data_IF_342502514482
#
_entry.id   IF_342502514482
#
_cell.length_a   1.000
_cell.length_b   1.000
_cell.length_c   1.000
_cell.angle_alpha   90.00
_cell.angle_beta   90.00
_cell.angle_gamma   90.00
#
_symmetry.space_group_name_H-M   'P 1'
#
loop_
_entity.id
_entity.type
_entity.pdbx_description
1 polymer ?
#
# COMPACT_ATOMS: atom_id res chain seq x y z
N UNK A 1 -41.62 -4.25 8.44
CA UNK A 1 -41.52 -3.92 7.29
C UNK A 1 -39.78 -3.37 7.38
N UNK A 2 -38.58 -4.31 6.71
CA UNK A 2 -37.48 -3.88 7.32
C UNK A 2 -36.62 -3.31 5.83
N UNK A 3 -36.68 -2.11 6.36
CA UNK A 3 -35.69 -1.13 5.36
C UNK A 3 -34.46 -1.30 5.81
N UNK A 4 -33.70 -2.18 4.61
CA UNK A 4 -32.10 -2.30 5.44
C UNK A 4 -32.21 -1.09 3.49
N UNK A 5 -31.58 -0.23 4.20
CA UNK A 5 -30.75 0.79 3.39
C UNK A 5 -29.27 0.48 2.41
N UNK A 6 -29.39 0.15 1.90
CA UNK A 6 -28.16 -0.21 0.97
C UNK A 6 -27.30 0.79 1.23
N UNK A 7 -26.09 0.48 2.05
CA UNK A 7 -25.10 1.16 1.85
C UNK A 7 -24.68 1.73 0.67
N UNK A 8 -24.73 2.67 -0.22
CA UNK A 8 -24.15 3.06 -1.03
C UNK A 8 -23.10 3.34 -1.17
N UNK A 9 -22.15 2.45 -2.09
CA UNK A 9 -20.91 2.01 -1.88
C UNK A 9 -20.76 2.84 -3.06
N UNK A 10 -19.66 4.11 -2.52
CA UNK A 10 -19.37 5.25 -3.07
C UNK A 10 -18.30 4.53 -3.99
N UNK A 11 -19.08 4.58 -5.52
CA UNK A 11 -18.06 3.94 -6.84
C UNK A 11 -17.35 5.35 -6.91
N UNK A 12 -16.27 5.48 -6.21
CA UNK A 12 -14.89 6.68 -6.50
C UNK A 12 -14.19 5.50 -7.58
N UNK A 13 -13.48 6.51 -8.06
CA UNK A 13 -12.96 5.70 -9.79
C UNK A 13 -11.99 5.16 -9.17
N UNK A 14 -12.13 4.31 -8.71
CA UNK A 14 -11.17 2.66 -8.37
C UNK A 14 -10.34 2.78 -10.26
N UNK A 15 -9.11 3.55 -10.35
CA UNK A 15 -8.58 2.77 -11.67
C UNK A 15 -8.28 1.40 -11.20
N UNK A 16 -8.05 0.49 -12.25
CA UNK A 16 -7.88 -0.73 -12.72
C UNK A 16 -6.00 -1.03 -12.08
N UNK A 17 -5.26 0.39 -11.99
CA UNK A 17 -4.06 0.18 -11.40
C UNK A 17 -4.25 -0.21 -9.72
N UNK A 18 -5.12 0.69 -9.23
CA UNK A 18 -5.59 0.71 -7.52
C UNK A 18 -5.89 -0.97 -7.58
N UNK A 19 -6.78 -1.49 -7.91
CA UNK A 19 -7.76 -2.74 -8.30
C UNK A 19 -6.27 -3.92 -8.20
N UNK A 20 -5.60 -3.84 -8.69
CA UNK A 20 -4.11 -4.74 -9.44
C UNK A 20 -3.72 -4.28 -8.21
N UNK A 21 -3.14 -3.05 -7.61
CA UNK A 21 -2.54 -3.30 -6.56
C UNK A 21 -3.24 -3.88 -5.61
N UNK A 22 -4.15 -3.62 -5.00
CA UNK A 22 -4.99 -4.28 -3.57
C UNK A 22 -5.01 -5.75 -3.39
N UNK A 23 -4.54 -6.13 -4.87
CA UNK A 23 -5.09 -7.65 -5.00
C UNK A 23 -3.95 -8.72 -5.31
N UNK A 24 -2.50 -7.23 -5.04
CA UNK A 24 -1.34 -7.80 -5.39
C UNK A 24 -1.03 -8.60 -6.50
N UNK A 25 -2.08 -7.92 -8.05
CA UNK A 25 -1.52 -8.68 -9.03
C UNK A 25 -0.73 -8.10 -9.98
N UNK A 26 0.73 -8.51 -9.21
CA UNK A 26 1.98 -7.76 -10.03
C UNK A 26 2.06 -8.00 -11.44
N UNK A 27 1.72 -9.06 -11.81
CA UNK A 27 1.87 -8.58 -13.34
C UNK A 27 1.12 -7.80 -14.26
N UNK A 28 -0.10 -7.61 -13.94
CA UNK A 28 -1.41 -6.61 -13.76
C UNK A 28 -0.71 -5.22 -13.90
N UNK A 29 0.06 -4.98 -12.66
CA UNK A 29 0.45 -3.33 -12.41
C UNK A 29 1.71 -3.13 -13.41
N UNK A 30 2.39 -4.19 -13.82
CA UNK A 30 3.57 -3.87 -13.99
C UNK A 30 3.35 -3.93 -16.04
N UNK A 31 2.14 -4.62 -16.35
CA UNK A 31 1.84 -3.89 -18.06
C UNK A 31 1.00 -2.91 -17.68
N UNK A 32 0.00 -2.48 -16.90
CA UNK A 32 -0.49 -1.09 -16.90
C UNK A 32 1.08 0.00 -16.54
N UNK A 33 1.69 -0.22 -15.81
CA UNK A 33 2.62 1.29 -15.84
C UNK A 33 3.38 0.85 -17.08
N UNK A 34 3.79 -0.18 -17.68
CA UNK A 34 4.63 -0.49 -18.73
C UNK A 34 4.15 0.26 -20.07
N UNK A 35 2.66 -0.02 -20.22
CA UNK A 35 1.76 0.90 -21.37
C UNK A 35 1.56 2.18 -21.36
N UNK A 36 1.42 2.27 -19.75
CA UNK A 36 0.98 3.65 -19.26
C UNK A 36 1.76 4.47 -17.85
N UNK A 37 3.13 4.39 -17.99
CA UNK A 37 3.88 4.78 -17.32
C UNK A 37 3.62 6.09 -16.23
N UNK A 38 2.71 6.95 -16.95
CA UNK A 38 2.23 8.12 -15.98
C UNK A 38 1.23 8.23 -15.36
N UNK A 39 0.27 6.91 -14.98
CA UNK A 39 -0.47 5.93 -14.05
C UNK A 39 -0.24 5.86 -13.06
N UNK A 40 1.37 5.87 -12.80
CA UNK A 40 1.82 5.71 -11.34
C UNK A 40 1.93 7.36 -10.55
N UNK A 41 1.27 8.14 -11.51
CA UNK A 41 0.92 9.61 -10.18
C UNK A 41 -0.12 10.11 -10.38
N UNK A 42 -1.29 9.32 -10.60
CA UNK A 42 -2.78 8.69 -10.08
C UNK A 42 -2.91 8.93 -8.68
N UNK A 43 -3.88 9.10 -8.58
CA UNK A 43 -4.60 9.18 -6.75
C UNK A 43 -6.44 8.51 -7.14
N UNK A 44 -5.92 7.97 -5.89
CA UNK A 44 -7.55 7.26 -5.44
C UNK A 44 -8.16 8.94 -5.14
N UNK A 45 -9.46 8.11 -4.58
CA UNK A 45 -10.45 9.12 -4.00
C UNK A 45 -9.96 9.02 -2.47
N UNK A 46 -9.50 8.83 -2.04
CA UNK A 46 -8.40 9.23 -0.93
C UNK A 46 -7.39 9.71 -0.86
N UNK A 47 -7.01 10.42 -1.95
CA UNK A 47 -5.77 10.81 -2.59
C UNK A 47 -4.60 9.82 -2.74
N UNK A 48 -4.66 8.50 -2.37
CA UNK A 48 -3.42 8.09 -1.51
C UNK A 48 -2.54 7.98 -3.20
N UNK A 49 -1.60 7.86 -3.09
CA UNK A 49 -0.67 7.07 -4.59
C UNK A 49 -0.71 5.47 -4.34
N UNK A 50 -0.14 4.96 -5.46
CA UNK A 50 0.02 3.58 -5.88
C UNK A 50 1.09 3.15 -4.46
N UNK A 51 1.87 3.93 -3.85
CA UNK A 51 2.85 3.26 -2.73
C UNK A 51 1.87 3.35 -1.93
N UNK A 52 1.08 4.24 -1.31
CA UNK A 52 -0.13 4.12 -0.02
C UNK A 52 -0.92 3.20 0.00
N UNK A 53 -1.39 2.60 -1.29
CA UNK A 53 -2.06 1.80 -1.65
C UNK A 53 -1.56 0.19 -1.05
N UNK A 54 0.17 0.27 -1.77
CA UNK A 54 0.44 -1.29 -1.95
C UNK A 54 1.29 -1.08 -0.03
N UNK A 55 1.45 -0.01 0.72
CA UNK A 55 1.38 -0.40 1.97
C UNK A 55 0.41 -0.97 2.54
N UNK A 56 -0.80 -0.09 2.57
CA UNK A 56 -2.15 -0.47 3.22
C UNK A 56 -2.72 -1.56 3.01
N UNK A 57 -2.22 -2.70 1.80
CA UNK A 57 -2.62 -4.01 1.54
C UNK A 57 -1.16 -5.15 1.63
N UNK A 58 -0.16 -4.49 1.98
CA UNK A 58 0.47 -5.03 2.53
C UNK A 58 1.30 -5.96 1.12
N UNK A 59 1.33 -5.38 0.16
CA UNK A 59 1.65 -5.82 -1.39
C UNK A 59 3.31 -5.37 -1.55
N UNK A 60 4.29 -6.27 -1.05
CA UNK A 60 5.85 -5.68 -1.03
C UNK A 60 6.32 -5.81 -2.41
N UNK A 61 5.76 -7.09 -3.04
CA UNK A 61 6.02 -6.96 -4.66
C UNK A 61 5.75 -5.86 -5.70
N UNK A 62 4.92 -4.80 -5.10
CA UNK A 62 4.69 -4.03 -5.83
C UNK A 62 5.31 -3.06 -5.46
N UNK A 63 4.76 -2.62 -4.53
CA UNK A 63 5.86 -1.69 -4.02
C UNK A 63 7.05 -1.44 -4.53
N UNK A 64 8.16 -2.79 -4.42
CA UNK A 64 9.26 -2.51 -4.72
C UNK A 64 9.41 -2.39 -6.06
N UNK A 65 8.57 -3.22 -6.94
CA UNK A 65 8.42 -2.62 -8.79
C UNK A 65 8.54 -1.34 -8.46
N UNK A 66 7.41 -0.73 -8.05
CA UNK A 66 7.07 0.86 -8.47
C UNK A 66 8.53 1.64 -7.32
N UNK A 67 9.01 1.28 -6.79
CA UNK A 67 9.86 2.15 -6.18
C UNK A 67 11.30 1.95 -6.98
N UNK A 68 11.68 1.34 -7.85
CA UNK A 68 12.53 0.81 -8.74
C UNK A 68 12.27 1.27 -10.01
N UNK A 69 11.07 1.95 -10.54
CA UNK A 69 10.51 2.98 -11.54
C UNK A 69 11.55 4.35 -11.44
N UNK A 70 11.98 4.62 -12.74
CA UNK A 70 13.26 5.60 -12.63
C UNK A 70 11.68 7.32 -13.04
N UNK A 71 10.46 7.16 -12.10
CA UNK A 71 9.68 8.13 -12.63
C UNK A 71 9.98 9.00 -11.22
N UNK A 72 9.37 10.21 -10.97
CA UNK A 72 10.44 11.54 -9.78
C UNK A 72 9.32 10.42 -8.54
N UNK A 73 10.35 9.89 -7.90
CA UNK A 73 10.05 8.75 -6.21
C UNK A 73 10.22 10.26 -5.35
N UNK A 74 10.86 11.57 -5.65
CA UNK A 74 10.79 12.39 -4.80
C UNK A 74 9.10 13.11 -4.69
N UNK A 75 8.87 13.11 -6.09
CA UNK A 75 6.82 13.05 -5.92
C UNK A 75 6.49 12.27 -5.03
N UNK A 76 6.42 10.99 -5.36
CA UNK A 76 5.40 10.33 -4.50
C UNK A 76 5.66 9.97 -3.07
N UNK A 77 7.02 9.93 -2.68
CA UNK A 77 7.66 9.79 -1.33
C UNK A 77 6.84 11.33 -0.25
N UNK A 78 6.85 11.83 -0.92
CA UNK A 78 6.58 13.32 -0.38
C UNK A 78 4.77 13.65 -0.54
N UNK A 79 3.99 12.60 -1.05
CA UNK A 79 2.57 12.55 -1.44
C UNK A 79 1.86 12.24 0.26
N UNK A 80 0.83 12.91 0.45
CA UNK A 80 0.37 12.73 1.55
C UNK A 80 -0.95 12.14 1.57
N UNK A 81 -2.22 11.26 2.02
CA UNK A 81 -3.26 11.35 2.08
C UNK A 81 -3.89 12.19 1.97
N UNK A 82 -5.42 11.82 2.01
CA UNK A 82 -6.49 12.89 2.55
C UNK A 82 -6.39 13.48 4.08
N UNK A 83 -5.75 12.72 4.75
CA UNK A 83 -5.68 12.62 6.18
C UNK A 83 -4.22 13.02 6.56
N UNK A 84 -3.18 13.42 5.69
CA UNK A 84 -2.31 13.82 6.08
C UNK A 84 -1.09 12.88 6.19
N UNK A 85 -1.25 11.68 6.39
CA UNK A 85 -0.39 10.77 5.98
C UNK A 85 0.69 10.44 5.32
N UNK A 86 1.91 10.31 5.11
CA UNK A 86 2.92 10.18 4.48
C UNK A 86 2.84 8.48 4.18
N UNK A 87 3.41 7.91 3.46
CA UNK A 87 3.52 6.60 3.11
C UNK A 87 4.36 5.93 4.57
N UNK A 88 5.29 6.70 4.89
CA UNK A 88 6.07 5.87 6.23
C UNK A 88 4.92 6.07 7.68
N UNK A 89 3.69 7.27 7.65
CA UNK A 89 3.19 7.30 8.47
C UNK A 89 1.93 5.60 8.51
N UNK A 90 1.65 5.41 7.24
CA UNK A 90 0.91 4.02 6.56
C UNK A 90 1.57 2.78 6.81
N UNK A 91 2.96 2.83 6.95
CA UNK A 91 3.92 1.18 7.64
C UNK A 91 3.39 0.85 8.86
N UNK A 92 3.02 1.97 9.67
CA UNK A 92 2.61 1.20 11.52
C UNK A 92 1.34 1.47 11.59
N UNK A 93 0.76 1.53 10.40
CA UNK A 93 -1.03 1.66 10.51
C UNK A 93 -1.57 -0.23 10.64
N UNK A 94 -2.58 -0.74 10.90
CA UNK A 94 -3.19 -1.90 11.36
C UNK A 94 -3.43 -1.86 9.66
N UNK A 95 -3.66 -3.59 9.35
CA UNK A 95 -3.83 -3.38 7.61
C UNK A 95 -5.26 -3.28 7.49
N UNK A 96 -5.53 -2.62 6.52
CA UNK A 96 -7.29 -2.41 5.96
C UNK A 96 -8.37 -3.76 6.02
N UNK A 97 -7.71 -4.60 6.05
CA UNK A 97 -8.32 -5.94 5.58
C UNK A 97 -8.72 -6.47 7.58
N UNK A 98 -7.78 -5.84 8.65
CA UNK A 98 -7.68 -6.35 9.91
C UNK A 98 -9.30 -5.89 10.43
N UNK A 99 -10.00 -6.92 10.28
CA UNK A 99 -11.36 -7.23 11.19
C UNK A 99 -10.59 -7.85 12.19
N UNK A 100 -11.14 -7.25 13.56
CA UNK A 100 -10.31 -7.97 14.75
C UNK A 100 -12.11 -9.01 15.17
N UNK A 101 -11.93 -10.25 14.21
CA UNK A 101 -13.06 -10.91 14.04
C UNK A 101 -12.59 -12.17 15.84
N UNK A 102 -10.91 -11.92 15.51
CA UNK A 102 -10.86 -12.72 17.19
C UNK A 102 -9.57 -11.77 17.77
N UNK A 103 -9.38 -11.42 18.63
CA UNK A 103 -8.35 -10.99 19.31
C UNK A 103 -7.51 -11.95 19.23
N UNK A 104 -6.30 -11.91 18.28
CA UNK A 104 -4.87 -12.41 17.99
C UNK A 104 -4.15 -11.72 18.71
N UNK A 105 -3.24 -11.94 20.08
CA UNK A 105 -2.93 -11.56 20.97
C UNK A 105 -2.15 -10.52 20.72
N UNK A 106 -1.71 -8.96 21.30
CA UNK A 106 -0.81 -8.21 20.63
C UNK A 106 0.69 -9.20 20.54
N UNK A 107 0.74 -9.99 21.17
CA UNK A 107 2.23 -10.59 20.70
C UNK A 107 2.55 -11.13 19.70
N UNK A 108 1.17 -11.50 19.13
CA UNK A 108 1.40 -12.21 17.90
C UNK A 108 1.79 -11.33 16.40
N UNK A 109 1.02 -10.35 16.98
CA UNK A 109 0.78 -8.66 16.00
C UNK A 109 2.46 -8.53 16.33
N UNK A 110 2.91 -8.15 17.33
CA UNK A 110 4.05 -7.56 17.10
C UNK A 110 5.28 -8.77 16.49
N UNK A 111 5.11 -10.12 16.67
CA UNK A 111 5.98 -11.13 16.35
C UNK A 111 6.03 -10.97 14.77
N UNK A 112 5.10 -11.30 14.07
CA UNK A 112 4.52 -10.93 12.70
C UNK A 112 5.22 -9.29 11.95
N UNK A 113 5.34 -8.44 12.69
CA UNK A 113 5.72 -7.32 12.56
C UNK A 113 7.51 -7.14 13.07
N UNK A 114 8.21 -8.01 13.51
CA UNK A 114 9.06 -8.00 13.87
C UNK A 114 9.56 -9.32 12.87
N UNK A 115 9.26 -10.09 12.31
CA UNK A 115 9.35 -10.91 11.21
C UNK A 115 9.74 -9.99 9.73
N UNK A 116 8.29 -8.86 9.53
CA UNK A 116 8.85 -7.93 9.13
C UNK A 116 9.89 -7.03 8.54
N UNK A 117 10.38 -6.47 9.81
CA UNK A 117 11.42 -6.02 10.60
C UNK A 117 13.11 -6.52 10.13
N UNK A 118 13.32 -7.75 10.83
CA UNK A 118 14.09 -8.43 10.36
C UNK A 118 14.63 -9.01 8.60
N UNK A 119 13.32 -8.95 7.78
CA UNK A 119 13.36 -9.13 6.53
C UNK A 119 13.69 -8.05 5.77
N UNK A 120 12.93 -6.90 6.26
CA UNK A 120 13.47 -5.68 5.63
C UNK A 120 15.01 -5.41 5.54
N UNK A 121 15.64 -5.38 7.21
CA UNK A 121 16.86 -5.15 7.65
C UNK A 121 17.63 -6.05 6.73
N UNK A 122 17.54 -6.95 6.62
CA UNK A 122 18.60 -8.01 5.49
C UNK A 122 18.98 -7.75 3.99
N UNK A 123 18.14 -6.61 3.29
CA UNK A 123 17.99 -5.99 2.04
C UNK A 123 18.31 -4.63 2.29
N UNK A 124 18.88 -4.05 3.03
CA UNK A 124 19.51 -3.08 3.30
C UNK A 124 20.74 -3.49 3.91
N UNK A 125 22.22 -3.53 3.80
CA UNK A 125 23.23 -3.92 4.16
C UNK A 125 23.43 -2.37 5.36
N UNK A 126 23.26 -2.12 6.45
CA UNK A 126 23.67 -0.86 7.35
C UNK A 126 25.03 -1.71 7.84
N UNK A 127 26.09 -2.30 7.34
CA UNK A 127 26.72 -1.65 8.15
C UNK A 127 28.47 -2.43 7.49
N UNK A 128 28.56 -1.56 6.13
CA UNK A 128 30.39 -1.80 6.35
C UNK A 128 30.80 -0.43 6.63
N UNK A 129 31.73 -0.35 7.22
CA UNK A 129 32.59 0.36 8.42
C UNK A 129 32.67 1.81 8.80
N UNK A 130 32.46 2.58 9.91
CA UNK A 130 33.08 3.19 10.65
C UNK A 130 32.53 4.47 10.04
#
# INVERSE_FOLDING_TARGET
MGGRSRQQLKQGEVTPLFLATMSGCVKIVKEILRMYPQAVEHLDDERQTILHVAIKYRQLEVFEHVSKMKVPMRWLVRRIDINGNSILHMVGMPRHDYVPEKMVGPALQLQEELLWFEVHFSVTPLSSAL
#
